data_IF_858294539899
#
_entry.id   IF_858294539899
#
_cell.length_a   1.000
_cell.length_b   1.000
_cell.length_c   1.000
_cell.angle_alpha   90.00
_cell.angle_beta   90.00
_cell.angle_gamma   90.00
#
_symmetry.space_group_name_H-M   'P 1'
#
loop_
_entity.id
_entity.type
_entity.pdbx_description
1 polymer ?
#
# COMPACT_ATOMS: atom_id res chain seq x y z
N UNK A 1 -36.43 -38.81 -19.82
CA UNK A 1 -35.22 -37.83 -19.12
C UNK A 1 -35.59 -36.60 -19.79
N UNK A 2 -35.74 -35.31 -18.85
CA UNK A 2 -35.09 -34.37 -18.20
C UNK A 2 -34.09 -34.44 -18.80
N UNK A 3 -34.06 -32.86 -19.26
CA UNK A 3 -34.57 -31.88 -18.74
C UNK A 3 -33.84 -30.21 -19.58
N UNK A 4 -34.81 -29.41 -19.87
CA UNK A 4 -34.58 -28.24 -20.06
C UNK A 4 -32.78 -27.81 -19.76
N UNK A 5 -32.55 -27.95 -21.19
CA UNK A 5 -31.21 -26.25 -21.65
C UNK A 5 -31.77 -25.17 -21.24
N UNK A 6 -31.87 -24.84 -20.03
CA UNK A 6 -32.52 -23.52 -19.74
C UNK A 6 -31.63 -22.83 -19.89
N UNK A 7 -31.68 -21.69 -20.81
CA UNK A 7 -31.40 -20.65 -21.30
C UNK A 7 -30.55 -19.69 -19.97
N UNK A 8 -29.23 -19.80 -19.25
CA UNK A 8 -28.87 -18.56 -18.79
C UNK A 8 -27.51 -18.34 -19.63
N UNK A 9 -26.97 -18.06 -20.81
CA UNK A 9 -26.68 -16.48 -21.18
C UNK A 9 -27.49 -15.42 -20.98
N UNK A 10 -27.85 -15.11 -20.00
CA UNK A 10 -28.38 -13.68 -19.59
C UNK A 10 -27.38 -12.78 -19.84
N UNK A 11 -27.62 -12.00 -21.13
CA UNK A 11 -27.29 -10.37 -21.43
C UNK A 11 -26.46 -10.33 -20.60
N UNK A 12 -25.12 -10.28 -21.25
CA UNK A 12 -23.56 -9.60 -20.70
C UNK A 12 -23.88 -8.90 -21.95
N UNK A 13 -24.56 -7.68 -21.81
CA UNK A 13 -24.80 -6.09 -22.36
C UNK A 13 -23.12 -5.69 -22.75
N UNK A 14 -22.85 -6.57 -23.51
CA UNK A 14 -21.20 -6.09 -23.73
C UNK A 14 -21.12 -5.64 -25.26
N UNK A 15 -22.23 -5.20 -26.01
CA UNK A 15 -22.53 -4.74 -26.97
C UNK A 15 -22.08 -3.23 -27.44
N UNK A 16 -22.09 -2.57 -26.63
CA UNK A 16 -22.36 -1.57 -26.66
C UNK A 16 -21.03 -0.52 -26.26
N UNK A 17 -19.92 -0.88 -25.63
CA UNK A 17 -18.80 -0.30 -24.89
C UNK A 17 -18.07 0.44 -26.59
N UNK A 18 -18.39 1.55 -26.59
CA UNK A 18 -17.74 2.11 -27.79
C UNK A 18 -16.25 2.50 -27.48
N UNK A 19 -15.31 2.80 -28.35
CA UNK A 19 -13.91 2.44 -27.50
C UNK A 19 -13.18 3.92 -27.18
N UNK A 20 -14.16 4.71 -27.35
CA UNK A 20 -14.21 6.08 -26.06
C UNK A 20 -14.88 5.95 -24.60
N UNK A 21 -15.50 4.86 -24.60
CA UNK A 21 -15.68 4.70 -22.97
C UNK A 21 -14.73 3.69 -22.99
N UNK A 22 -13.55 2.67 -23.27
CA UNK A 22 -13.28 2.27 -22.85
C UNK A 22 -11.62 3.02 -22.27
N UNK A 23 -11.32 3.59 -23.61
CA UNK A 23 -10.30 4.84 -22.78
C UNK A 23 -10.58 5.67 -21.59
N UNK A 24 -11.88 6.12 -21.78
CA UNK A 24 -12.35 6.85 -20.36
C UNK A 24 -12.25 6.12 -18.74
N UNK A 25 -12.58 5.15 -19.33
CA UNK A 25 -12.55 3.86 -18.07
C UNK A 25 -11.13 3.57 -17.65
N UNK A 26 -10.05 3.39 -18.67
CA UNK A 26 -8.62 3.31 -18.24
C UNK A 26 -8.12 4.56 -17.94
N UNK A 27 -8.24 5.75 -18.26
CA UNK A 27 -7.82 6.83 -17.70
C UNK A 27 -7.96 6.84 -16.29
N UNK A 28 -9.25 7.03 -15.97
CA UNK A 28 -9.70 6.97 -14.61
C UNK A 28 -9.21 5.83 -13.56
N UNK A 29 -9.09 4.96 -14.18
CA UNK A 29 -8.31 3.83 -13.54
C UNK A 29 -7.05 4.36 -13.39
N UNK A 30 -6.50 4.74 -14.03
CA UNK A 30 -4.76 5.32 -13.88
C UNK A 30 -4.62 6.15 -13.05
N UNK A 31 -5.34 7.25 -12.96
CA UNK A 31 -5.97 8.61 -12.35
C UNK A 31 -6.47 8.24 -10.84
N UNK A 32 -7.19 7.45 -10.84
CA UNK A 32 -7.03 6.67 -9.09
C UNK A 32 -6.20 5.54 -9.16
N UNK A 33 -5.45 5.31 -9.34
CA UNK A 33 -4.48 3.92 -9.03
C UNK A 33 -3.46 5.14 -8.43
N UNK A 34 -2.96 6.26 -8.96
CA UNK A 34 -2.01 7.69 -8.73
C UNK A 34 -2.54 7.94 -7.64
N UNK A 35 -3.58 8.49 -7.11
CA UNK A 35 -4.44 9.27 -6.01
C UNK A 35 -4.08 8.35 -4.76
N UNK A 36 -4.16 6.58 -5.25
CA UNK A 36 -4.42 5.67 -4.31
C UNK A 36 -2.82 5.76 -3.42
N UNK A 37 -2.05 5.57 -4.83
CA UNK A 37 -0.19 5.69 -4.29
C UNK A 37 0.40 6.87 -3.55
N UNK A 38 -0.58 7.97 -3.89
CA UNK A 38 0.13 9.01 -3.47
C UNK A 38 -0.20 9.41 -2.13
N UNK A 39 -1.52 8.98 -1.67
CA UNK A 39 -2.32 8.67 -0.31
C UNK A 39 -1.67 8.03 0.72
N UNK A 40 -1.19 6.52 0.10
CA UNK A 40 -0.67 5.57 0.48
C UNK A 40 0.93 5.90 1.29
N UNK A 41 1.51 6.92 0.54
CA UNK A 41 2.88 7.18 0.47
C UNK A 41 2.53 8.64 1.73
N UNK A 42 1.79 9.15 1.27
CA UNK A 42 1.73 10.48 2.59
C UNK A 42 1.21 10.12 3.92
N UNK A 43 0.18 8.53 3.96
CA UNK A 43 -0.49 8.56 5.42
C UNK A 43 1.10 7.99 5.98
N UNK A 44 2.06 6.86 5.44
CA UNK A 44 2.81 6.33 6.10
C UNK A 44 4.33 7.32 6.42
N UNK A 45 4.41 8.22 5.62
CA UNK A 45 5.46 9.64 6.10
C UNK A 45 4.61 10.18 7.31
N UNK A 46 3.48 10.58 7.36
CA UNK A 46 2.97 11.18 8.45
C UNK A 46 2.81 9.97 9.72
N UNK A 47 2.56 8.99 9.58
CA UNK A 47 2.73 7.54 10.61
C UNK A 47 4.31 7.67 11.05
N UNK A 48 5.18 8.21 10.33
CA UNK A 48 6.74 7.87 10.55
C UNK A 48 7.11 9.66 10.97
N UNK A 49 6.68 10.55 11.18
CA UNK A 49 6.38 12.06 11.18
C UNK A 49 7.56 12.33 12.64
N UNK A 50 6.57 11.74 13.62
CA UNK A 50 6.75 12.37 15.16
C UNK A 50 8.36 11.24 15.58
N UNK A 51 9.02 10.43 14.71
CA UNK A 51 10.17 9.88 14.79
C UNK A 51 11.37 10.79 15.14
N UNK A 52 11.97 10.30 16.08
CA UNK A 52 12.97 11.78 16.30
C UNK A 52 14.15 11.37 15.17
N UNK A 53 15.02 12.52 15.45
CA UNK A 53 16.25 12.28 14.18
C UNK A 53 17.08 11.26 14.96
N UNK A 54 17.73 11.02 13.93
CA UNK A 54 18.31 11.03 13.10
C UNK A 54 17.03 10.27 11.84
N UNK A 55 16.26 8.97 12.97
CA UNK A 55 15.02 8.12 11.80
C UNK A 55 16.02 7.07 11.48
N UNK A 56 17.00 6.74 12.33
CA UNK A 56 17.90 5.43 12.00
C UNK A 56 17.07 4.34 12.76
N UNK A 57 17.57 2.69 12.80
CA UNK A 57 16.37 1.71 13.15
C UNK A 57 16.16 1.63 14.60
N UNK A 58 17.28 2.70 15.58
CA UNK A 58 17.13 2.52 17.16
C UNK A 58 15.60 3.84 17.00
N UNK A 59 16.12 4.71 16.57
CA UNK A 59 15.02 5.58 16.13
C UNK A 59 13.77 5.37 16.29
N UNK A 60 13.38 4.48 15.01
CA UNK A 60 11.96 3.73 15.19
C UNK A 60 11.52 2.75 15.73
N UNK A 61 12.77 1.51 16.48
CA UNK A 61 12.31 1.03 17.49
C UNK A 61 12.19 1.25 18.72
N UNK A 62 12.41 2.67 19.15
CA UNK A 62 12.05 3.61 20.11
C UNK A 62 10.63 3.57 20.25
N UNK A 63 10.29 4.67 18.91
CA UNK A 63 8.95 4.80 18.69
C UNK A 63 7.99 3.87 18.57
N UNK A 64 7.84 2.61 17.85
CA UNK A 64 7.26 1.80 18.01
C UNK A 64 7.12 1.03 18.76
N UNK A 65 7.89 0.30 19.20
CA UNK A 65 8.40 -0.65 20.02
C UNK A 65 8.43 -0.04 22.14
N UNK A 66 9.01 1.27 22.02
CA UNK A 66 9.03 2.15 23.19
C UNK A 66 9.98 0.82 24.35
N UNK A 67 10.15 0.74 25.16
CA UNK A 67 11.01 -0.10 26.14
C UNK A 67 10.86 -1.42 25.57
N UNK A 68 11.38 -2.53 25.19
CA UNK A 68 10.65 -3.88 24.85
C UNK A 68 10.77 -4.73 26.18
N UNK A 69 11.95 -4.48 27.02
CA UNK A 69 11.94 -5.12 28.45
C UNK A 69 10.46 -4.63 29.32
N UNK A 70 9.89 -3.95 28.98
CA UNK A 70 8.62 -3.49 29.69
C UNK A 70 7.54 -3.99 28.79
N UNK A 71 7.08 -4.89 29.78
CA UNK A 71 5.43 -5.75 28.73
C UNK A 71 4.62 -5.29 28.43
N UNK A 72 4.08 -4.20 29.42
CA UNK A 72 3.17 -3.54 29.19
C UNK A 72 3.63 -1.94 28.09
N UNK A 73 4.48 -1.70 28.06
CA UNK A 73 5.09 -0.71 27.25
C UNK A 73 5.02 -0.95 25.78
N UNK A 74 5.41 -2.03 25.99
CA UNK A 74 5.49 -3.38 24.36
C UNK A 74 3.99 -3.29 24.17
N UNK A 75 3.60 -3.54 24.87
CA UNK A 75 1.72 -3.84 24.66
C UNK A 75 1.07 -2.31 24.06
N UNK A 76 1.30 -1.56 24.85
CA UNK A 76 0.76 -0.40 24.79
C UNK A 76 1.53 0.39 23.01
N UNK A 77 2.41 -0.30 22.66
CA UNK A 77 2.56 0.32 21.23
C UNK A 77 2.73 -0.80 19.88
N UNK A 78 1.64 -1.58 20.85
CA UNK A 78 1.21 -2.46 19.81
C UNK A 78 0.40 -1.78 18.67
N UNK A 79 -0.88 -0.87 18.55
CA UNK A 79 -1.87 0.03 17.70
C UNK A 79 -1.00 0.76 16.80
N UNK A 80 0.51 1.04 17.40
CA UNK A 80 1.08 1.94 16.28
C UNK A 80 2.12 1.20 15.44
N UNK A 81 2.73 -0.34 16.09
CA UNK A 81 3.33 -0.89 15.04
C UNK A 81 2.47 -1.85 14.40
N UNK A 82 1.55 -2.11 14.76
CA UNK A 82 -0.09 -2.49 13.40
C UNK A 82 -0.47 -1.39 12.47
N UNK A 83 -0.39 -0.60 13.07
CA UNK A 83 -0.63 0.43 11.64
C UNK A 83 0.96 0.95 10.85
N UNK A 84 1.79 0.83 11.19
CA UNK A 84 3.22 0.51 10.92
C UNK A 84 2.71 -0.44 9.08
N UNK A 85 2.47 -1.64 9.84
CA UNK A 85 2.30 -2.83 9.14
C UNK A 85 1.21 -2.72 8.51
N UNK A 86 -0.17 -1.84 8.14
CA UNK A 86 -0.99 -1.84 7.17
C UNK A 86 -0.90 -0.77 6.28
N UNK A 87 -0.17 -0.11 7.03
CA UNK A 87 0.23 0.92 5.88
C UNK A 87 1.41 1.03 4.93
N UNK A 88 2.62 0.04 5.27
CA UNK A 88 3.19 -0.60 4.82
C UNK A 88 2.54 -1.64 3.62
N UNK A 89 1.82 -2.29 3.82
CA UNK A 89 1.29 -3.19 2.97
C UNK A 89 0.25 -2.47 1.97
N UNK A 90 -0.36 -1.49 2.49
CA UNK A 90 -1.14 -0.25 1.73
C UNK A 90 -0.18 0.57 0.57
N UNK A 91 0.91 0.37 1.17
CA UNK A 91 1.89 1.30 -0.16
C UNK A 91 1.82 0.21 -1.44
N UNK A 92 2.47 -0.84 -0.88
CA UNK A 92 2.97 -2.33 -1.50
C UNK A 92 1.84 -2.65 -2.41
N UNK A 93 0.59 -2.30 -2.28
CA UNK A 93 -0.32 -3.16 -3.11
C UNK A 93 -0.87 -1.81 -3.79
N UNK A 94 -1.05 -0.17 -3.77
CA UNK A 94 -1.34 0.79 -4.40
C UNK A 94 -0.05 1.36 -5.68
N UNK A 95 0.83 0.50 -5.05
CA UNK A 95 2.05 0.85 -6.24
C UNK A 95 2.00 -0.76 -6.84
N UNK A 96 2.18 -1.63 -6.77
CA UNK A 96 1.29 -3.05 -7.47
C UNK A 96 -0.24 -2.95 -8.34
N UNK A 97 -0.87 -2.27 -8.10
CA UNK A 97 -1.88 -1.88 -9.29
C UNK A 97 -1.33 -0.75 -10.31
N UNK A 98 -0.68 -0.09 -9.54
CA UNK A 98 -0.41 0.58 -11.10
C UNK A 98 1.39 0.65 -11.40
N UNK A 99 2.27 -0.10 -10.93
CA UNK A 99 2.88 -0.38 -11.46
C UNK A 99 3.99 -0.31 -12.76
N UNK A 100 2.73 -0.99 -13.53
CA UNK A 100 3.22 -0.47 -15.08
C UNK A 100 2.58 0.06 -15.93
N UNK A 101 1.90 0.90 -15.11
CA UNK A 101 0.79 2.40 -15.97
C UNK A 101 1.72 3.76 -15.31
N UNK A 102 2.94 3.61 -14.23
CA UNK A 102 3.57 4.87 -13.76
C UNK A 102 3.33 6.20 -14.51
N UNK A 103 4.15 5.88 -15.78
CA UNK A 103 4.51 6.94 -16.51
C UNK A 103 3.30 7.71 -17.10
N UNK A 104 2.36 6.72 -17.86
CA UNK A 104 0.72 7.04 -18.11
C UNK A 104 0.38 7.64 -16.82
N UNK A 105 0.34 7.64 -15.54
CA UNK A 105 -0.09 8.54 -14.04
C UNK A 105 0.84 9.41 -14.07
N UNK A 106 1.53 9.99 -14.73
CA UNK A 106 2.46 11.06 -14.91
C UNK A 106 3.79 10.96 -14.00
N UNK A 107 4.15 10.19 -13.32
CA UNK A 107 4.76 9.99 -12.50
C UNK A 107 6.31 9.66 -13.92
N UNK A 108 7.72 10.64 -12.97
CA UNK A 108 9.03 10.46 -14.12
C UNK A 108 9.67 9.58 -13.35
N UNK A 109 10.38 8.96 -14.48
CA UNK A 109 11.54 8.27 -14.25
C UNK A 109 12.12 7.66 -13.07
N UNK A 110 12.26 9.45 -12.23
CA UNK A 110 13.07 9.13 -11.38
C UNK A 110 12.42 9.05 -10.68
N UNK A 111 10.88 9.74 -10.33
CA UNK A 111 9.90 9.20 -9.11
C UNK A 111 9.69 7.93 -8.79
N UNK A 112 9.23 7.06 -9.61
CA UNK A 112 9.31 5.76 -9.58
C UNK A 112 10.43 5.01 -8.66
N UNK A 113 11.45 5.36 -9.31
CA UNK A 113 12.84 4.66 -9.27
C UNK A 113 12.65 5.26 -7.43
N UNK A 114 12.56 6.40 -7.16
CA UNK A 114 12.59 7.06 -5.31
C UNK A 114 11.32 5.94 -4.95
N UNK A 115 10.21 6.07 -5.48
CA UNK A 115 9.00 5.17 -4.50
C UNK A 115 9.33 3.73 -4.52
N UNK A 116 10.29 3.06 -5.22
CA UNK A 116 10.80 1.90 -5.45
C UNK A 116 11.89 1.50 -4.29
N UNK A 117 12.34 2.48 -3.95
CA UNK A 117 13.49 2.82 -3.04
C UNK A 117 13.08 2.72 -1.46
N UNK A 118 11.67 3.78 -1.50
CA UNK A 118 10.51 3.82 -0.33
C UNK A 118 10.13 2.93 0.17
N UNK A 119 9.48 1.98 -1.07
CA UNK A 119 8.96 0.53 -0.83
C UNK A 119 9.94 -0.44 -0.07
N UNK A 120 10.72 -0.54 -0.42
CA UNK A 120 12.12 -1.44 0.05
C UNK A 120 12.46 -1.14 1.24
N UNK A 121 12.65 0.03 1.47
CA UNK A 121 13.10 1.03 2.70
C UNK A 121 11.49 0.57 4.13
N UNK A 122 10.36 0.74 3.85
CA UNK A 122 9.18 0.63 4.83
C UNK A 122 9.29 -1.02 4.69
N UNK A 123 9.39 -1.84 3.63
CA UNK A 123 9.44 -3.41 4.04
C UNK A 123 10.25 -3.77 5.27
N UNK A 124 11.30 -3.38 4.42
CA UNK A 124 12.95 -3.63 5.75
C UNK A 124 12.51 -3.12 7.32
N UNK A 125 11.95 -2.16 7.21
CA UNK A 125 11.79 -1.04 8.41
C UNK A 125 10.43 -2.28 9.14
N UNK A 126 9.75 -2.76 8.45
CA UNK A 126 8.78 -3.30 8.97
C UNK A 126 8.94 -4.74 9.63
N UNK A 127 9.61 -5.31 9.28
CA UNK A 127 10.20 -6.95 9.50
C UNK A 127 11.71 -5.99 10.55
N UNK A 128 12.29 -5.13 10.38
CA UNK A 128 13.43 -4.37 11.85
C UNK A 128 12.51 -4.94 13.27
N UNK A 129 11.08 -3.53 13.42
CA UNK A 129 10.20 -3.44 13.95
C UNK A 129 9.49 -4.66 14.46
N UNK A 130 8.81 -5.57 13.86
CA UNK A 130 8.40 -6.96 14.02
C UNK A 130 9.48 -7.52 14.84
N UNK A 131 10.85 -7.39 14.58
CA UNK A 131 11.50 -8.58 14.98
C UNK A 131 11.91 -7.52 16.75
N UNK A 132 12.05 -6.57 16.50
CA UNK A 132 12.68 -5.69 17.77
C UNK A 132 11.26 -5.90 19.03
N UNK A 133 9.67 -5.83 18.22
CA UNK A 133 8.89 -6.93 19.15
C UNK A 133 8.72 -7.85 19.25
N UNK A 134 9.45 -8.67 18.92
CA UNK A 134 9.27 -10.25 19.32
C UNK A 134 8.06 -10.81 18.52
N UNK A 135 7.88 -10.31 17.19
CA UNK A 135 6.27 -10.70 16.79
C UNK A 135 7.02 -11.79 15.59
N UNK A 136 6.01 -13.06 15.69
CA UNK A 136 6.86 -14.10 14.54
C UNK A 136 5.96 -13.57 13.27
#
# INVERSE_FOLDING_TARGET
>A
GTGALQVYTSELDYEDFETTDIDIMLQDRIKLGKERLDNALEEIHILCEPVAPPKDTLAYIHYFCGNTEIEEELKAKEPQRTALYKKTVAVIRAYANIADEMEEAGYTERETTSIKRELDYYLKLREEIRQASGET
#
